data_IF_645415221755
#
_entry.id   IF_645415221755
#
_cell.length_a   1.000
_cell.length_b   1.000
_cell.length_c   1.000
_cell.angle_alpha   90.00
_cell.angle_beta   90.00
_cell.angle_gamma   90.00
#
_symmetry.space_group_name_H-M   'P 1'
#
loop_
_entity.id
_entity.type
_entity.pdbx_description
1 polymer ?
#
# COMPACT_ATOMS: atom_id res chain seq x y z
N UNK A 1 16.34 -97.16 37.17
CA UNK A 1 14.72 -97.86 37.48
C UNK A 1 14.04 -96.47 37.13
N UNK A 2 13.37 -96.53 36.13
CA UNK A 2 12.33 -97.41 35.51
C UNK A 2 11.78 -96.45 34.25
N UNK A 3 11.45 -96.06 32.74
CA UNK A 3 10.78 -96.83 31.81
C UNK A 3 10.12 -96.17 31.19
N UNK A 4 10.31 -96.39 30.16
CA UNK A 4 9.02 -96.27 28.58
C UNK A 4 9.09 -94.82 27.99
N UNK A 5 9.68 -95.07 26.71
CA UNK A 5 9.54 -94.99 25.65
C UNK A 5 7.73 -95.33 25.30
N UNK A 6 6.99 -95.44 24.20
CA UNK A 6 7.35 -94.50 22.62
C UNK A 6 5.70 -93.72 22.61
N UNK A 7 5.64 -92.69 21.43
CA UNK A 7 4.18 -92.86 20.22
C UNK A 7 4.25 -91.72 19.75
N UNK A 8 4.14 -92.05 18.46
CA UNK A 8 4.25 -91.18 17.04
C UNK A 8 3.04 -90.50 16.56
N UNK A 9 3.36 -89.58 15.85
CA UNK A 9 2.72 -88.61 14.75
C UNK A 9 2.11 -87.28 15.00
N UNK A 10 1.94 -86.60 14.33
CA UNK A 10 2.19 -86.22 12.91
C UNK A 10 2.60 -84.92 12.59
N UNK A 11 3.73 -84.94 11.16
CA UNK A 11 3.48 -84.03 10.53
C UNK A 11 2.62 -82.90 10.27
N UNK A 12 2.48 -82.36 10.08
CA UNK A 12 1.69 -81.25 8.72
C UNK A 12 1.59 -79.96 9.70
N UNK A 13 2.96 -79.01 8.44
CA UNK A 13 2.97 -77.70 8.54
C UNK A 13 1.57 -77.49 7.33
N UNK A 14 0.81 -76.15 7.44
CA UNK A 14 -0.02 -76.11 6.92
C UNK A 14 1.42 -75.03 5.58
N UNK A 15 1.30 -75.78 4.30
CA UNK A 15 1.87 -75.20 3.17
C UNK A 15 0.81 -74.53 2.18
N UNK A 16 0.53 -72.99 3.35
CA UNK A 16 -0.23 -71.93 1.96
C UNK A 16 -0.27 -70.91 2.43
N UNK A 17 1.18 -70.37 2.66
CA UNK A 17 1.76 -68.84 2.96
C UNK A 17 2.09 -68.14 2.05
N UNK A 18 2.19 -69.07 0.18
CA UNK A 18 3.68 -68.44 -0.52
C UNK A 18 2.36 -67.98 -1.32
N UNK A 19 1.37 -68.33 -1.92
CA UNK A 19 0.80 -67.45 -2.81
C UNK A 19 0.47 -65.88 -2.93
N UNK A 20 0.54 -65.31 -1.94
CA UNK A 20 -0.24 -64.10 -2.31
C UNK A 20 0.82 -62.77 -2.16
N UNK A 21 1.96 -63.07 -2.17
CA UNK A 21 3.01 -62.36 -2.38
C UNK A 21 3.71 -61.91 -3.91
N UNK A 22 3.17 -62.18 -5.17
CA UNK A 22 3.61 -62.47 -6.52
C UNK A 22 2.80 -61.22 -6.87
N UNK A 23 1.86 -60.86 -6.55
CA UNK A 23 0.49 -60.18 -6.99
C UNK A 23 0.55 -58.48 -6.64
N UNK A 24 1.36 -58.41 -5.56
CA UNK A 24 1.40 -57.21 -4.45
C UNK A 24 2.60 -56.14 -4.92
N UNK A 25 4.11 -57.47 -5.22
CA UNK A 25 5.00 -56.51 -6.07
C UNK A 25 4.98 -55.17 -7.06
N UNK A 26 4.52 -55.98 -8.03
CA UNK A 26 4.31 -55.03 -9.26
C UNK A 26 3.11 -53.74 -9.23
N UNK A 27 2.37 -53.46 -8.33
CA UNK A 27 1.64 -52.86 -8.07
C UNK A 27 2.22 -51.74 -6.97
N UNK A 28 3.27 -51.90 -6.20
CA UNK A 28 4.31 -51.28 -5.20
C UNK A 28 5.03 -50.65 -6.09
N UNK A 29 5.30 -51.19 -7.11
CA UNK A 29 6.38 -50.52 -7.91
C UNK A 29 5.77 -49.17 -9.11
N UNK A 30 4.58 -49.72 -9.21
CA UNK A 30 3.92 -49.04 -9.59
C UNK A 30 3.87 -47.78 -9.49
N UNK A 31 3.30 -47.98 -8.10
CA UNK A 31 2.84 -46.51 -7.01
C UNK A 31 4.28 -46.17 -6.68
N UNK A 32 4.77 -46.15 -6.27
CA UNK A 32 6.24 -46.12 -6.16
C UNK A 32 7.08 -44.87 -6.92
N UNK A 33 7.09 -45.62 -9.15
CA UNK A 33 7.05 -44.76 -9.97
C UNK A 33 6.37 -43.33 -10.07
N UNK A 34 5.03 -44.10 -9.74
CA UNK A 34 3.77 -42.94 -9.86
C UNK A 34 4.59 -41.67 -8.82
N UNK A 35 4.62 -41.91 -7.81
CA UNK A 35 4.99 -40.94 -5.98
C UNK A 35 6.49 -40.57 -6.58
N UNK A 36 7.16 -40.80 -7.73
CA UNK A 36 8.63 -40.17 -7.62
C UNK A 36 8.31 -38.81 -9.02
N UNK A 37 7.38 -39.61 -9.87
CA UNK A 37 7.33 -39.12 -11.10
C UNK A 37 6.69 -37.29 -10.48
N UNK A 38 5.58 -37.17 -9.70
CA UNK A 38 4.91 -36.89 -8.38
C UNK A 38 5.74 -35.79 -7.83
N UNK A 39 6.55 -35.99 -7.32
CA UNK A 39 7.57 -35.50 -6.63
C UNK A 39 8.37 -34.82 -7.82
N UNK A 40 9.25 -35.02 -8.64
CA UNK A 40 9.59 -34.43 -9.56
C UNK A 40 8.78 -33.17 -9.99
N UNK A 41 7.63 -33.41 -11.14
CA UNK A 41 7.21 -32.61 -10.97
C UNK A 41 6.75 -31.10 -10.01
N UNK A 42 6.78 -31.37 -9.19
CA UNK A 42 6.20 -30.71 -8.10
C UNK A 42 7.31 -30.11 -7.15
N UNK A 43 8.64 -30.59 -7.71
CA UNK A 43 10.23 -29.78 -7.45
C UNK A 43 10.13 -29.30 -8.75
N UNK A 44 9.97 -28.95 -9.51
CA UNK A 44 10.00 -28.49 -10.54
C UNK A 44 8.65 -27.36 -10.54
N UNK A 45 8.05 -27.72 -10.22
CA UNK A 45 6.76 -26.75 -10.26
C UNK A 45 7.25 -25.25 -8.67
N UNK A 46 8.11 -26.13 -7.90
CA UNK A 46 8.32 -25.34 -7.01
C UNK A 46 9.57 -24.44 -7.39
N UNK A 47 10.42 -24.96 -8.35
CA UNK A 47 11.62 -24.22 -8.45
C UNK A 47 11.20 -23.30 -9.82
N UNK A 48 10.14 -23.53 -10.32
CA UNK A 48 9.61 -22.35 -11.31
C UNK A 48 9.43 -20.94 -10.33
N UNK A 49 8.24 -21.75 -9.35
CA UNK A 49 7.45 -20.75 -8.58
C UNK A 49 8.47 -19.97 -7.40
N UNK A 50 9.37 -20.29 -7.17
CA UNK A 50 10.99 -19.58 -6.36
C UNK A 50 11.61 -18.63 -7.37
N UNK A 51 11.32 -18.60 -8.35
CA UNK A 51 12.18 -18.12 -9.44
C UNK A 51 11.29 -17.14 -9.93
N UNK A 52 9.92 -17.22 -9.69
CA UNK A 52 9.34 -16.08 -10.25
C UNK A 52 8.85 -15.02 -9.28
N UNK A 53 8.97 -15.97 -7.87
CA UNK A 53 8.81 -15.02 -6.51
C UNK A 53 10.09 -13.97 -6.56
N UNK A 54 11.19 -14.69 -7.01
CA UNK A 54 12.64 -13.84 -6.85
C UNK A 54 12.47 -13.11 -7.99
N UNK A 55 11.89 -13.18 -8.86
CA UNK A 55 11.92 -12.00 -10.48
C UNK A 55 10.87 -11.17 -9.96
N UNK A 56 9.92 -11.37 -9.13
CA UNK A 56 8.44 -10.18 -8.91
C UNK A 56 9.15 -9.49 -7.75
N UNK A 57 9.92 -10.25 -7.03
CA UNK A 57 10.34 -9.37 -5.40
C UNK A 57 11.55 -8.58 -6.18
N UNK A 58 12.41 -8.34 -6.72
CA UNK A 58 13.37 -7.86 -7.88
C UNK A 58 12.73 -6.66 -8.82
N UNK A 59 11.38 -6.87 -9.22
CA UNK A 59 10.64 -5.83 -10.06
C UNK A 59 10.32 -4.73 -8.74
N UNK A 60 9.59 -5.01 -8.43
CA UNK A 60 9.01 -5.25 -7.26
C UNK A 60 10.12 -3.88 -6.49
N UNK A 61 11.06 -4.48 -5.82
CA UNK A 61 12.14 -3.37 -5.57
C UNK A 61 12.50 -2.29 -6.51
N UNK A 62 12.99 -2.70 -7.81
CA UNK A 62 13.17 -1.58 -8.66
C UNK A 62 11.94 -0.15 -9.02
N UNK A 63 10.66 -0.80 -8.86
CA UNK A 63 9.73 -0.04 -9.30
C UNK A 63 9.29 0.49 -7.74
N UNK A 64 9.55 0.68 -6.49
CA UNK A 64 9.45 1.39 -5.54
C UNK A 64 10.72 2.07 -5.52
N UNK A 65 11.55 1.98 -6.24
CA UNK A 65 13.16 2.91 -5.89
C UNK A 65 12.76 4.06 -7.25
N UNK A 66 12.09 3.28 -8.16
CA UNK A 66 11.77 4.15 -9.36
C UNK A 66 10.24 5.30 -8.72
N UNK A 67 9.69 4.68 -8.05
CA UNK A 67 8.73 5.51 -7.23
C UNK A 67 8.99 6.35 -6.27
N UNK A 68 10.07 6.17 -5.54
CA UNK A 68 10.24 7.14 -4.77
C UNK A 68 11.41 7.99 -5.50
N UNK A 69 12.31 7.87 -6.55
CA UNK A 69 12.73 8.80 -7.25
C UNK A 69 12.43 9.99 -7.97
N UNK A 70 11.06 9.89 -8.75
CA UNK A 70 10.43 10.02 -9.57
C UNK A 70 8.52 10.20 -9.13
N UNK A 71 8.80 9.86 -8.00
CA UNK A 71 6.85 10.69 -7.08
C UNK A 71 6.67 11.83 -7.40
N UNK A 72 7.62 12.84 -7.37
CA UNK A 72 7.78 14.00 -7.57
C UNK A 72 7.60 14.90 -9.13
N UNK A 73 7.78 13.94 -9.70
CA UNK A 73 7.91 14.14 -11.19
C UNK A 73 6.70 15.56 -12.06
N UNK A 74 5.72 15.04 -11.51
CA UNK A 74 4.38 15.60 -11.93
C UNK A 74 4.23 16.99 -11.66
N UNK A 75 4.18 17.21 -9.73
CA UNK A 75 4.76 18.38 -9.28
C UNK A 75 5.69 19.17 -10.09
N UNK A 76 6.87 18.31 -9.82
CA UNK A 76 7.62 19.15 -10.55
C UNK A 76 7.81 20.04 -11.27
N UNK A 77 7.09 19.57 -12.63
CA UNK A 77 7.00 19.59 -13.95
C UNK A 77 5.59 20.76 -14.10
N UNK A 78 4.92 20.57 -12.82
CA UNK A 78 3.97 21.70 -13.36
C UNK A 78 3.84 22.85 -12.19
N UNK A 79 5.22 22.71 -11.45
CA UNK A 79 5.74 24.00 -10.98
C UNK A 79 6.51 24.87 -11.83
N UNK A 80 7.53 24.24 -12.34
CA UNK A 80 8.61 25.26 -13.75
C UNK A 80 7.56 26.30 -14.13
N UNK A 81 6.49 26.19 -14.89
CA UNK A 81 5.89 27.67 -15.47
C UNK A 81 5.21 28.58 -14.38
N UNK A 82 5.20 27.96 -13.06
CA UNK A 82 4.98 28.82 -12.02
C UNK A 82 6.42 29.94 -11.70
N UNK A 83 7.42 29.23 -11.68
CA UNK A 83 8.88 29.89 -11.47
C UNK A 83 8.93 30.77 -12.77
N UNK A 84 8.57 30.30 -14.17
CA UNK A 84 8.50 31.15 -15.35
C UNK A 84 7.93 32.38 -15.10
N UNK A 85 6.94 32.60 -14.30
CA UNK A 85 5.85 33.39 -14.15
C UNK A 85 6.41 34.33 -13.61
N UNK A 86 6.90 33.95 -12.02
CA UNK A 86 7.67 34.85 -11.31
C UNK A 86 8.93 35.61 -11.40
N UNK A 87 9.76 34.52 -12.60
CA UNK A 87 11.04 35.18 -13.51
C UNK A 87 10.39 36.45 -13.98
N UNK A 88 9.45 36.22 -15.05
CA UNK A 88 8.74 37.14 -16.16
C UNK A 88 8.61 38.12 -15.12
N UNK A 89 7.67 38.70 -13.80
CA UNK A 89 7.00 39.38 -13.19
C UNK A 89 8.50 40.12 -12.38
N UNK A 90 9.74 39.54 -11.60
CA UNK A 90 10.64 40.35 -11.48
C UNK A 90 11.38 40.90 -12.61
N UNK A 91 11.45 40.20 -14.02
CA UNK A 91 11.95 41.27 -14.97
C UNK A 91 11.21 42.08 -16.00
N UNK A 92 10.03 42.72 -15.25
CA UNK A 92 9.14 43.98 -15.72
C UNK A 92 9.53 45.18 -14.96
N UNK A 93 10.14 45.90 -15.68
CA UNK A 93 10.38 47.27 -15.05
C UNK A 93 8.97 48.11 -14.54
N UNK A 94 7.78 47.93 -15.47
CA UNK A 94 6.36 48.41 -15.51
C UNK A 94 6.17 48.98 -13.70
N UNK A 95 5.90 50.29 -13.18
CA UNK A 95 5.63 50.59 -12.14
C UNK A 95 4.07 50.66 -11.81
N UNK A 96 3.56 49.34 -12.49
CA UNK A 96 2.11 49.58 -12.56
C UNK A 96 1.74 48.49 -11.63
N UNK A 97 1.39 49.02 -10.76
CA UNK A 97 0.78 47.90 -9.67
C UNK A 97 -0.11 47.37 -10.10
N UNK A 98 -1.35 47.61 -11.15
CA UNK A 98 -2.77 46.84 -10.90
C UNK A 98 -1.88 45.20 -12.38
N UNK A 99 -0.93 45.86 -13.05
CA UNK A 99 -0.22 44.88 -14.14
C UNK A 99 -0.03 43.84 -13.28
N UNK A 100 1.15 44.55 -12.46
CA UNK A 100 1.71 43.44 -11.61
C UNK A 100 1.02 42.37 -10.56
N UNK A 101 -0.59 43.04 -10.24
CA UNK A 101 -1.31 42.33 -9.42
C UNK A 101 -1.84 41.15 -10.76
N UNK A 102 -2.09 41.75 -11.66
CA UNK A 102 -2.95 40.89 -12.38
C UNK A 102 -2.16 40.06 -12.49
N UNK A 103 -0.49 39.97 -13.07
CA UNK A 103 0.09 39.31 -13.10
C UNK A 103 0.65 38.03 -12.07
N UNK A 104 0.52 38.49 -10.81
CA UNK A 104 0.57 37.66 -9.27
C UNK A 104 -0.46 36.91 -9.24
N UNK A 105 -1.92 37.77 -9.32
CA UNK A 105 -3.11 36.70 -9.30
C UNK A 105 -2.92 35.62 -10.56
N UNK A 106 -2.69 35.62 -11.84
CA UNK A 106 -2.13 34.52 -12.73
C UNK A 106 -1.32 33.47 -12.41
N UNK A 107 -0.26 33.72 -11.81
CA UNK A 107 0.75 33.10 -11.26
C UNK A 107 0.13 32.11 -9.56
N UNK A 108 -0.62 32.75 -9.12
CA UNK A 108 -1.68 32.05 -8.37
C UNK A 108 -2.50 30.92 -8.64
N UNK A 109 -2.83 31.27 -9.59
CA UNK A 109 -4.11 30.07 -10.21
C UNK A 109 -3.31 29.19 -10.96
N UNK A 110 -1.85 29.44 -11.20
CA UNK A 110 -0.96 28.78 -12.29
C UNK A 110 -0.79 27.41 -10.97
N UNK A 111 -0.44 28.27 -9.94
CA UNK A 111 -0.13 27.09 -8.63
C UNK A 111 -0.88 26.48 -8.24
N UNK A 112 -2.31 27.03 -8.30
CA UNK A 112 -3.32 25.93 -7.40
C UNK A 112 -3.44 24.49 -8.63
N UNK A 113 -3.26 25.22 -9.85
CA UNK A 113 -3.66 24.15 -11.07
C UNK A 113 -2.38 23.27 -10.73
N UNK A 114 -1.18 23.59 -10.36
CA UNK A 114 -0.07 22.65 -10.42
C UNK A 114 -0.36 21.73 -8.76
N UNK A 115 -1.19 22.14 -7.86
CA UNK A 115 -1.05 21.73 -6.83
C UNK A 115 -2.28 20.67 -6.74
N UNK A 116 -3.42 21.22 -7.26
CA UNK A 116 -4.49 20.01 -7.70
C UNK A 116 -4.11 18.89 -9.15
N UNK A 117 -3.30 19.16 -9.86
CA UNK A 117 -2.75 18.63 -10.39
C UNK A 117 -2.03 17.21 -9.59
N UNK A 118 -1.43 17.28 -8.62
CA UNK A 118 -0.53 16.47 -7.84
C UNK A 118 -1.04 15.98 -6.61
N UNK A 119 -2.17 16.19 -7.02
CA UNK A 119 -3.23 15.92 -5.78
C UNK A 119 -3.58 16.67 -4.00
N UNK A 120 -2.92 17.82 -4.07
CA UNK A 120 -2.73 18.89 -3.11
C UNK A 120 -4.29 19.35 -3.31
N UNK A 121 -4.95 19.03 -2.05
CA UNK A 121 -6.37 19.97 -2.11
C UNK A 121 -6.09 21.13 -1.37
N UNK A 122 -6.40 22.56 -1.18
CA UNK A 122 -6.93 23.26 0.40
C UNK A 122 -8.09 23.19 0.60
N UNK A 123 -7.61 23.10 2.10
CA UNK A 123 -8.62 23.26 2.82
C UNK A 123 -8.65 24.82 4.05
N UNK A 124 -10.09 25.21 3.32
CA UNK A 124 -10.88 26.32 3.63
C UNK A 124 -11.79 26.22 5.05
N UNK A 125 -12.17 25.98 6.08
CA UNK A 125 -12.96 25.11 6.47
C UNK A 125 -14.01 26.43 7.63
N UNK A 126 -13.92 27.27 6.80
CA UNK A 126 -14.95 28.78 7.60
C UNK A 126 -16.35 27.96 7.25
N UNK A 127 -17.25 28.21 8.50
CA UNK A 127 -18.50 28.17 9.09
C UNK A 127 -18.64 26.15 9.42
N UNK A 128 -17.72 25.66 8.81
CA UNK A 128 -17.89 24.05 8.92
C UNK A 128 -17.28 23.54 10.60
N UNK A 129 -18.23 22.26 10.86
CA UNK A 129 -17.81 21.66 12.09
C UNK A 129 -16.09 21.50 12.28
N UNK A 130 -15.93 21.79 13.45
CA UNK A 130 -14.90 21.74 13.94
C UNK A 130 -13.72 20.24 14.11
N UNK A 131 -13.08 19.61 12.79
CA UNK A 131 -12.27 18.24 12.85
C UNK A 131 -10.96 18.36 13.62
N UNK A 132 -10.74 17.71 14.56
CA UNK A 132 -9.55 17.55 15.56
C UNK A 132 -8.32 16.93 14.35
N UNK A 133 -9.11 16.22 13.27
CA UNK A 133 -7.82 15.67 12.99
C UNK A 133 -7.56 16.27 11.44
N UNK A 134 -8.24 17.51 11.08
CA UNK A 134 -7.67 17.97 9.99
C UNK A 134 -7.66 19.58 10.56
N UNK A 135 -8.08 20.22 11.21
CA UNK A 135 -7.99 21.61 11.84
C UNK A 135 -7.18 21.60 13.14
N UNK A 136 -6.53 22.37 13.54
CA UNK A 136 -5.81 23.05 14.67
C UNK A 136 -6.83 24.24 15.28
N UNK A 137 -7.42 23.87 16.59
CA UNK A 137 -7.69 25.31 16.79
C UNK A 137 -6.64 25.90 17.72
N UNK A 138 -6.83 27.08 17.13
CA UNK A 138 -5.72 28.44 18.16
C UNK A 138 -6.52 28.97 19.70
N UNK A 139 -7.95 29.32 19.19
CA UNK A 139 -8.61 30.11 20.20
C UNK A 139 -9.90 29.43 20.12
N UNK A 140 -10.87 29.75 21.07
CA UNK A 140 -12.46 29.71 21.36
C UNK A 140 -13.06 30.95 21.35
N UNK A 141 -13.79 31.77 20.89
CA UNK A 141 -14.63 32.97 20.49
C UNK A 141 -16.03 32.53 21.42
N UNK A 142 -16.61 33.59 21.93
CA UNK A 142 -18.41 33.65 21.59
C UNK A 142 -18.54 34.33 20.37
N UNK A 143 -19.24 33.52 19.41
CA UNK A 143 -19.56 33.27 18.13
C UNK A 143 -21.32 33.68 18.00
N UNK A 144 -22.21 33.98 17.26
CA UNK A 144 -23.28 34.01 17.25
C UNK A 144 -23.46 32.12 15.99
N UNK A 145 -24.37 31.11 16.41
CA UNK A 145 -24.53 29.98 16.02
C UNK A 145 -24.31 29.14 16.62
N UNK A 146 -23.57 27.11 15.67
CA UNK A 146 -23.43 26.56 16.66
C UNK A 146 -22.05 26.67 17.30
N UNK A 147 -22.10 25.78 18.26
CA UNK A 147 -20.53 26.09 19.38
C UNK A 147 -20.03 24.59 18.26
N UNK A 148 -18.40 24.86 18.52
CA UNK A 148 -17.54 23.94 17.68
C UNK A 148 -17.64 24.03 16.05
N UNK A 149 -18.13 24.98 16.09
CA UNK A 149 -17.97 25.45 14.44
C UNK A 149 -16.58 26.68 14.13
N UNK A 150 -15.59 26.28 13.01
CA UNK A 150 -14.65 27.38 12.90
C UNK A 150 -15.42 28.59 12.33
N UNK A 151 -15.15 29.64 12.62
CA UNK A 151 -16.06 30.80 12.90
C UNK A 151 -14.40 31.92 12.21
N UNK A 152 -13.29 31.28 11.74
CA UNK A 152 -11.90 32.09 11.32
C UNK A 152 -11.19 31.36 11.17
N UNK A 153 -10.55 31.09 9.89
CA UNK A 153 -9.26 30.55 9.31
C UNK A 153 -8.50 31.22 9.88
N UNK A 154 -7.62 31.21 10.20
CA UNK A 154 -6.15 32.17 10.68
C UNK A 154 -5.13 31.66 9.39
N UNK A 155 -4.83 30.09 9.35
CA UNK A 155 -4.09 29.69 7.99
C UNK A 155 -4.82 28.57 7.67
N UNK A 156 -5.08 28.39 6.33
CA UNK A 156 -5.51 27.63 5.24
C UNK A 156 -4.92 26.14 5.41
N UNK A 157 -5.78 25.15 5.34
CA UNK A 157 -4.63 23.96 5.53
C UNK A 157 -4.92 23.06 4.30
N UNK A 158 -4.11 22.14 4.26
CA UNK A 158 -3.92 21.36 2.51
C UNK A 158 -3.74 19.88 3.22
N UNK A 159 -4.79 19.34 2.10
CA UNK A 159 -4.31 17.62 1.99
C UNK A 159 -3.14 17.41 0.73
N UNK A 160 -2.63 15.98 0.74
CA UNK A 160 -2.37 15.21 -0.01
C UNK A 160 -3.10 14.02 -0.35
N UNK A 161 -4.07 13.98 -1.18
CA UNK A 161 -5.00 12.87 -1.22
C UNK A 161 -5.89 13.21 -0.15
N UNK A 162 -5.56 12.11 0.78
CA UNK A 162 -6.67 11.98 1.92
C UNK A 162 -5.55 12.29 3.15
N UNK A 163 -4.76 12.51 3.18
CA UNK A 163 -3.45 12.78 4.32
C UNK A 163 -3.07 13.95 4.37
N UNK A 164 -3.47 14.43 5.84
CA UNK A 164 -3.50 16.03 6.32
C UNK A 164 -1.77 16.59 6.38
N UNK A 165 -1.45 17.40 5.12
CA UNK A 165 -0.33 17.49 5.16
C UNK A 165 0.21 19.28 5.40
N UNK A 166 -1.38 19.73 6.10
CA UNK A 166 -1.06 21.19 7.35
C UNK A 166 -2.31 21.26 7.78
N UNK A 167 -2.71 20.79 8.74
CA UNK A 167 -3.89 21.33 9.53
C UNK A 167 -4.43 22.96 8.91
N UNK A 168 -5.43 23.12 8.95
CA UNK A 168 -5.97 24.33 8.87
C UNK A 168 -6.05 25.08 10.09
N UNK A 169 -5.45 26.12 10.36
CA UNK A 169 -5.29 26.60 11.85
C UNK A 169 -6.94 27.86 11.58
N UNK A 170 -7.56 27.45 12.90
CA UNK A 170 -8.76 28.22 13.10
C UNK A 170 -8.80 28.52 14.21
N UNK A 171 -10.18 29.40 14.70
CA UNK A 171 -10.78 30.28 15.48
C UNK A 171 -12.00 29.26 15.88
N UNK A 172 -12.25 28.86 16.59
CA UNK A 172 -13.77 27.81 16.92
C UNK A 172 -14.80 28.42 18.17
N UNK A 173 -16.15 28.29 17.31
CA UNK A 173 -17.30 28.65 18.48
C UNK A 173 -17.26 28.31 19.79
N UNK A 174 -17.45 28.99 20.66
CA UNK A 174 -17.84 28.43 22.03
C UNK A 174 -19.43 28.54 22.12
N UNK A 175 -20.17 27.89 22.98
CA UNK A 175 -21.81 28.27 23.16
C UNK A 175 -21.20 30.00 24.14
N UNK A 176 -22.26 30.94 23.50
CA UNK A 176 -22.31 32.34 24.29
C UNK A 176 -22.94 31.68 25.90
N UNK A 177 -22.43 32.41 26.68
CA UNK A 177 -22.79 31.47 28.43
C UNK A 177 -23.92 32.59 28.73
#
# INVERSE_FOLDING_TARGET
MTDQTPQDLPNTLPADAAAAADTQAPVADQALAAAELKVAELQDALLRAKAETENMRRRAAEDVLKAGKFGAEKFANAMVPVKDSLEAALADHSSDVATLRSGVELTLKQLQQAFSGAGIEETDPLGEKFDPHRHQAISQIEAPGEPNHVVQVLQKGYLLHERVLRPALVIVSRAAS
#
